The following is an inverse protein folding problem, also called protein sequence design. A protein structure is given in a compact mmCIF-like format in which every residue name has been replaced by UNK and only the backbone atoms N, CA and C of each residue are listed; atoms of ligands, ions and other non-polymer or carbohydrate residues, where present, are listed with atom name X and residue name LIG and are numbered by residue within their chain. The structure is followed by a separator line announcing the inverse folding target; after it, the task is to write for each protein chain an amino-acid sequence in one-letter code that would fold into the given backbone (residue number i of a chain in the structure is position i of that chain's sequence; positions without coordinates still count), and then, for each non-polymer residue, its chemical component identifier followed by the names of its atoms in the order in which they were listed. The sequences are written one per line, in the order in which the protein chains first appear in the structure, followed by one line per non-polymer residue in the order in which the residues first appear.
data_IF_005734175170
#
_entry.id   IF_005734175170
#
_cell.length_a   1.000
_cell.length_b   1.000
_cell.length_c   1.000
_cell.angle_alpha   90.00
_cell.angle_beta   90.00
_cell.angle_gamma   90.00
#
_symmetry.space_group_name_H-M   'P 1'
#
loop_
_entity.id
_entity.type
_entity.pdbx_description
1 polymer ?
#
# COMPACT_ATOMS: atom_id res chain seq x y z
N UNK A 1 12.01 -9.81 20.80
CA UNK A 1 12.36 -8.73 19.92
C UNK A 1 12.64 -7.79 20.65
N UNK A 2 13.95 -7.31 19.83
CA UNK A 2 14.46 -6.23 20.09
C UNK A 2 13.24 -4.83 20.46
N UNK A 3 13.39 -4.29 21.51
CA UNK A 3 12.64 -3.15 21.71
C UNK A 3 12.81 -1.72 20.99
N UNK A 4 13.98 -1.29 20.42
CA UNK A 4 14.17 -0.75 19.19
C UNK A 4 13.49 -0.54 17.89
N UNK A 5 13.07 -1.82 17.38
CA UNK A 5 12.40 -1.80 16.33
C UNK A 5 11.17 -0.53 16.15
N UNK A 6 10.66 -0.25 17.10
CA UNK A 6 9.47 0.97 17.08
C UNK A 6 10.37 2.43 17.19
N UNK A 7 11.67 2.25 17.85
CA UNK A 7 12.08 3.65 17.15
C UNK A 7 12.53 3.39 16.03
N UNK A 8 12.81 2.67 15.59
CA UNK A 8 13.73 2.33 14.15
C UNK A 8 12.44 2.52 12.96
N UNK A 9 11.62 1.99 13.14
CA UNK A 9 10.36 1.96 12.09
C UNK A 9 9.06 2.21 12.49
N UNK A 10 8.82 3.16 13.69
CA UNK A 10 7.54 4.38 14.35
C UNK A 10 7.72 4.98 13.37
N UNK A 11 6.53 5.57 12.72
CA UNK A 11 5.97 6.58 12.43
C UNK A 11 4.77 7.49 13.32
N UNK A 12 4.89 8.62 13.74
CA UNK A 12 4.58 9.43 14.39
C UNK A 12 3.27 9.71 13.72
N UNK A 13 1.56 8.62 13.92
CA UNK A 13 1.06 9.29 13.20
C UNK A 13 -0.03 10.42 13.83
N UNK A 14 0.07 10.90 15.34
CA UNK A 14 -0.20 11.95 16.05
C UNK A 14 0.05 12.96 14.89
N UNK A 15 1.34 13.24 15.06
CA UNK A 15 1.81 14.43 14.30
C UNK A 15 1.28 14.03 13.11
N UNK A 16 1.34 13.21 11.95
CA UNK A 16 0.88 12.58 10.33
C UNK A 16 -0.51 12.97 10.52
N UNK A 17 -1.59 12.74 11.62
CA UNK A 17 -2.95 12.89 11.61
C UNK A 17 -3.05 14.62 11.95
N UNK A 18 -2.25 15.47 12.47
CA UNK A 18 -2.42 16.33 12.34
C UNK A 18 -2.15 17.19 11.04
N UNK A 19 -1.26 16.60 10.76
CA UNK A 19 -0.71 17.71 9.34
C UNK A 19 -1.39 16.92 8.54
N UNK A 20 -2.16 15.51 8.51
CA UNK A 20 -2.92 15.61 6.95
C UNK A 20 -4.39 15.68 7.65
N UNK A 21 -5.11 16.21 8.89
CA UNK A 21 -6.27 16.38 9.13
C UNK A 21 -6.26 18.08 8.32
N UNK A 22 -5.01 18.83 8.17
CA UNK A 22 -5.20 19.71 7.40
C UNK A 22 -5.27 19.82 6.15
N UNK A 23 -5.37 18.11 5.57
CA UNK A 23 -5.81 18.15 4.36
C UNK A 23 -6.80 17.48 4.38
N UNK A 24 -7.89 18.67 4.45
CA UNK A 24 -9.45 17.52 4.90
C UNK A 24 -9.88 16.51 3.68
N UNK A 25 -9.92 15.50 3.75
CA UNK A 25 -10.32 14.38 3.20
C UNK A 25 -9.13 13.98 2.38
N UNK A 26 -8.74 12.23 3.01
CA UNK A 26 -8.76 11.31 2.59
C UNK A 26 -10.21 11.03 2.12
N UNK A 27 -11.10 11.45 1.34
CA UNK A 27 -12.52 10.93 0.67
C UNK A 27 -11.78 10.51 -0.95
N UNK A 28 -12.81 9.42 -1.56
CA UNK A 28 -12.33 8.64 -2.86
C UNK A 28 -11.85 9.67 -3.90
N UNK A 29 -11.39 10.97 -3.77
CA UNK A 29 -10.90 11.40 -4.21
C UNK A 29 -10.35 12.89 -4.29
N UNK A 30 -9.94 12.78 -3.21
CA UNK A 30 -8.74 13.13 -2.35
C UNK A 30 -7.40 12.86 -3.29
N UNK A 31 -6.32 13.46 -3.81
CA UNK A 31 -4.83 13.09 -3.96
C UNK A 31 -3.77 13.32 -2.62
N UNK A 32 -3.15 13.05 -2.80
CA UNK A 32 -1.94 13.52 -1.78
C UNK A 32 -0.82 14.36 -2.32
N UNK A 33 -0.74 15.39 -2.06
CA UNK A 33 0.49 16.70 -2.15
C UNK A 33 1.82 15.87 -1.87
N UNK A 34 2.47 16.70 -2.79
CA UNK A 34 3.65 16.09 -2.70
C UNK A 34 4.82 16.72 -1.49
N UNK A 35 3.95 17.72 -0.78
CA UNK A 35 3.99 17.87 0.84
C UNK A 35 3.72 17.03 1.76
N UNK A 36 2.86 16.37 1.79
CA UNK A 36 2.17 15.32 2.34
C UNK A 36 2.94 13.78 2.34
N UNK A 37 3.39 13.65 1.10
CA UNK A 37 4.17 12.44 0.61
C UNK A 37 5.43 12.79 1.58
N UNK A 38 6.14 13.91 1.47
CA UNK A 38 7.42 14.44 1.52
C UNK A 38 7.38 13.87 3.23
N UNK A 39 6.04 14.16 4.06
CA UNK A 39 6.50 14.34 5.71
C UNK A 39 6.31 12.48 5.76
N UNK A 40 5.86 11.99 5.00
CA UNK A 40 6.02 11.01 5.37
C UNK A 40 6.66 9.77 4.97
N UNK A 41 8.11 10.26 3.86
CA UNK A 41 8.84 9.90 3.49
C UNK A 41 10.34 10.24 4.69
N UNK A 42 10.26 11.33 4.86
CA UNK A 42 11.36 12.00 5.54
C UNK A 42 11.15 11.10 7.22
N UNK A 43 9.93 10.68 7.28
CA UNK A 43 9.70 9.57 8.82
C UNK A 43 10.36 8.34 8.82
N UNK A 44 10.61 7.99 7.37
CA UNK A 44 11.24 6.53 6.91
C UNK A 44 12.34 6.31 7.64
N UNK A 45 12.76 5.42 8.38
CA UNK A 45 14.30 4.99 8.77
C UNK A 45 15.33 5.86 7.61
N UNK A 46 16.69 6.34 8.23
CA UNK A 46 17.03 7.15 7.16
C UNK A 46 18.67 6.12 6.44
N UNK A 47 18.38 4.36 7.25
CA UNK A 47 19.12 3.32 6.81
C UNK A 47 18.37 2.44 5.64
N UNK A 48 16.76 3.16 5.89
CA UNK A 48 16.26 2.15 4.78
C UNK A 48 16.56 1.98 3.00
N UNK A 49 16.96 0.63 2.46
CA UNK A 49 17.10 1.06 1.58
C UNK A 49 16.27 1.80 0.41
N UNK A 50 17.19 2.05 -0.88
CA UNK A 50 16.88 3.03 -1.51
C UNK A 50 15.17 2.54 -2.61
N UNK A 51 15.85 1.05 -2.71
CA UNK A 51 14.11 -0.09 -3.49
C UNK A 51 13.41 0.28 -2.28
N UNK A 52 13.95 0.14 -0.94
CA UNK A 52 12.19 -0.03 -0.66
C UNK A 52 11.86 1.75 -0.23
N UNK A 53 12.21 2.28 -0.43
CA UNK A 53 11.98 3.83 0.23
C UNK A 53 11.30 4.02 -1.46
N UNK A 54 11.79 3.27 -2.86
CA UNK A 54 11.37 3.54 -4.27
C UNK A 54 9.82 3.08 -4.08
N UNK A 55 9.58 1.84 -3.22
CA UNK A 55 8.41 1.29 -3.39
C UNK A 55 7.14 2.52 -2.68
N UNK A 56 7.70 2.76 -1.27
CA UNK A 56 6.93 3.58 -0.69
C UNK A 56 6.49 4.79 -1.29
N UNK A 57 7.50 5.25 -1.71
CA UNK A 57 7.36 6.51 -2.60
C UNK A 57 6.12 6.62 -3.86
N UNK A 58 6.20 5.41 -4.70
CA UNK A 58 5.76 4.90 -5.98
C UNK A 58 4.34 5.00 -5.07
N UNK A 59 4.00 3.97 -4.21
CA UNK A 59 2.74 3.95 -3.26
C UNK A 59 1.96 5.15 -2.95
N UNK A 60 2.84 5.96 -2.18
CA UNK A 60 2.15 7.17 -1.56
C UNK A 60 1.79 8.15 -3.17
N UNK A 61 2.90 8.37 -3.99
CA UNK A 61 2.02 8.81 -5.43
C UNK A 61 0.94 8.26 -5.82
N UNK A 62 0.38 7.71 -5.70
CA UNK A 62 -0.78 6.75 -6.09
C UNK A 62 -1.97 7.41 -5.72
N UNK A 63 -1.91 7.38 -4.65
CA UNK A 63 -2.86 7.77 -2.80
C UNK A 63 -3.83 8.88 -3.88
N UNK A 64 -5.35 8.21 -3.92
CA UNK A 64 -6.47 8.96 -4.71
C UNK A 64 -6.11 9.26 -5.88
N UNK A 65 -5.33 8.51 -6.69
CA UNK A 65 -5.32 8.32 -8.32
C UNK A 65 -6.00 7.35 -9.21
N UNK A 66 -5.63 5.68 -8.53
CA UNK A 66 -6.19 5.00 -8.99
C UNK A 66 -7.53 4.57 -8.36
N UNK A 67 -8.45 4.35 -8.95
CA UNK A 67 -9.98 3.95 -8.76
C UNK A 67 -9.71 2.50 -8.31
N UNK A 68 -10.51 1.93 -7.02
CA UNK A 68 -10.67 0.85 -6.97
C UNK A 68 -11.59 -0.54 -8.41
N UNK A 69 -10.73 -1.05 -8.38
CA UNK A 69 -12.11 -2.01 -9.88
C UNK A 69 -11.55 -3.75 -9.65
N UNK A 70 -12.44 -4.45 -9.31
CA UNK A 70 -12.21 -5.47 -9.27
C UNK A 70 -12.09 -6.17 -10.15
N UNK A 71 -10.74 -6.59 -10.25
CA UNK A 71 -10.43 -7.81 -11.29
C UNK A 71 -8.94 -7.01 -12.27
N UNK A 72 -9.06 -6.16 -12.26
CA UNK A 72 -8.31 -4.94 -13.01
C UNK A 72 -6.95 -5.52 -12.94
N UNK A 73 -5.92 -4.87 -13.80
CA UNK A 73 -4.74 -4.96 -13.50
C UNK A 73 -4.00 -3.75 -14.76
N UNK A 74 -2.39 -3.83 -14.04
CA UNK A 74 -2.01 -2.25 -14.81
C UNK A 74 -1.81 -3.05 -16.53
N UNK A 75 -1.75 -2.30 -17.52
CA UNK A 75 -1.05 -2.61 -18.31
C UNK A 75 0.40 -2.11 -19.29
N UNK A 76 1.44 -1.11 -18.05
CA UNK A 76 1.83 -0.45 -17.79
C UNK A 76 2.93 -0.11 -16.72
N UNK A 77 3.77 0.20 -16.55
CA UNK A 77 4.57 0.51 -15.30
C UNK A 77 4.05 2.32 -14.86
N UNK A 78 3.92 2.85 -13.85
CA UNK A 78 3.36 4.12 -13.83
C UNK A 78 1.90 4.26 -14.47
N UNK A 79 1.73 6.05 -14.19
CA UNK A 79 0.27 6.39 -14.06
C UNK A 79 -0.21 6.69 -15.55
N UNK A 80 0.28 7.32 -16.39
CA UNK A 80 0.15 8.04 -17.66
C UNK A 80 -0.81 7.24 -18.55
N UNK A 81 0.33 5.83 -18.75
CA UNK A 81 -0.44 5.28 -20.07
C UNK A 81 -1.47 3.87 -19.68
N UNK A 82 -1.98 4.35 -18.25
CA UNK A 82 -2.57 3.41 -18.00
C UNK A 82 -4.36 3.59 -18.06
N UNK A 83 -4.54 4.68 -18.19
CA UNK A 83 -5.48 5.72 -18.02
C UNK A 83 -6.72 5.83 -16.95
N UNK A 84 -5.92 5.06 -16.41
CA UNK A 84 -6.99 5.32 -14.50
C UNK A 84 -8.00 6.34 -14.37
N UNK A 85 -9.02 5.90 -14.09
CA UNK A 85 -10.08 6.81 -14.28
C UNK A 85 -11.09 6.87 -14.96
N UNK A 86 -10.63 6.28 -16.54
CA UNK A 86 -11.82 6.71 -17.93
C UNK A 86 -12.66 5.58 -17.21
N UNK A 87 -13.49 5.19 -18.42
CA UNK A 87 -14.81 4.49 -18.05
C UNK A 87 -14.73 3.31 -19.02
N UNK A 88 -14.81 2.14 -17.77
CA UNK A 88 -14.91 1.00 -17.73
C UNK A 88 -16.00 0.06 -17.96
N UNK A 89 -15.94 -1.42 -18.24
CA UNK A 89 -17.29 -2.19 -17.67
C UNK A 89 -17.27 -1.96 -16.37
N UNK A 90 -18.27 -2.05 -15.50
CA UNK A 90 -18.75 -2.26 -14.22
C UNK A 90 -18.57 -3.49 -13.89
N UNK A 91 -17.47 -3.59 -12.35
CA UNK A 91 -17.26 -4.50 -11.67
C UNK A 91 -18.58 -5.06 -10.84
N UNK A 92 -18.37 -6.25 -10.00
CA UNK A 92 -19.08 -6.71 -9.35
C UNK A 92 -20.07 -5.58 -8.16
N UNK A 93 -19.87 -4.88 -8.09
CA UNK A 93 -20.08 -4.04 -7.48
C UNK A 93 -20.61 -2.53 -8.09
N UNK A 94 -20.79 -2.45 -9.19
CA UNK A 94 -20.95 -1.28 -10.20
C UNK A 94 -19.98 -0.70 -10.27
N UNK A 95 -19.04 -0.38 -10.18
CA UNK A 95 -17.95 0.60 -10.19
C UNK A 95 -17.22 0.92 -11.50
N UNK A 96 -17.39 1.25 -11.94
CA UNK A 96 -17.03 1.48 -13.36
C UNK A 96 -16.05 3.04 -14.05
N UNK A 97 -15.03 2.84 -13.37
CA UNK A 97 -13.69 3.29 -13.60
C UNK A 97 -12.77 2.39 -13.65
N UNK A 98 -11.69 2.68 -14.79
CA UNK A 98 -10.91 1.62 -14.92
C UNK A 98 -9.50 1.93 -13.61
N UNK A 99 -9.19 0.88 -13.31
CA UNK A 99 -8.50 0.91 -11.76
C UNK A 99 -7.93 -0.43 -11.38
N UNK A 100 -7.78 -0.63 -10.22
CA UNK A 100 -6.97 -2.10 -9.85
C UNK A 100 -7.70 -2.18 -8.70
N UNK A 101 -7.44 -3.34 -8.34
CA UNK A 101 -7.66 -4.00 -7.11
C UNK A 101 -6.97 -4.45 -6.18
N UNK A 102 -6.58 -4.33 -5.14
CA UNK A 102 -5.39 -4.62 -4.19
C UNK A 102 -4.22 -5.64 -4.34
N UNK A 103 -4.38 -6.53 -4.74
CA UNK A 103 -3.28 -7.47 -5.49
C UNK A 103 -2.73 -6.78 -6.89
N UNK A 104 -3.22 -6.40 -7.57
CA UNK A 104 -2.90 -5.61 -8.79
C UNK A 104 -2.31 -4.47 -8.66
N UNK A 105 -2.80 -3.93 -7.47
CA UNK A 105 -2.38 -2.53 -6.94
C UNK A 105 -0.66 -2.72 -6.33
N UNK A 106 -0.44 -3.66 -5.54
CA UNK A 106 0.72 -4.13 -5.19
C UNK A 106 1.71 -4.69 -6.23
N UNK A 107 0.95 -5.70 -7.03
CA UNK A 107 2.00 -5.43 -8.52
C UNK A 107 2.30 -4.30 -9.52
N UNK A 108 1.50 -3.49 -9.21
CA UNK A 108 1.78 -2.13 -10.17
C UNK A 108 3.18 -1.52 -9.19
N UNK A 109 2.90 -1.15 -8.33
CA UNK A 109 4.04 -0.51 -7.29
C UNK A 109 5.18 -1.35 -7.79
N UNK A 110 5.64 -2.64 -7.30
CA UNK A 110 6.48 -3.12 -7.35
C UNK A 110 7.07 -2.73 -9.16
N UNK A 111 6.33 -3.19 -10.21
CA UNK A 111 6.85 -2.42 -11.63
C UNK A 111 7.11 -1.47 -11.70
N UNK A 112 6.54 -0.80 -11.24
CA UNK A 112 6.81 0.74 -11.76
C UNK A 112 7.61 1.47 -10.52
N UNK A 113 7.93 0.83 -9.27
CA UNK A 113 9.20 1.29 -8.65
C UNK A 113 10.41 0.31 -9.07
N UNK A 114 10.45 -0.91 -9.41
CA UNK A 114 11.77 -2.03 -9.39
C UNK A 114 11.83 -2.89 -10.39
N UNK A 115 10.57 -2.40 -11.38
CA UNK A 115 10.83 -3.27 -12.70
C UNK A 115 10.17 -4.96 -12.41
N UNK A 116 9.48 -5.44 -11.52
CA UNK A 116 9.50 -6.40 -11.05
C UNK A 116 7.73 -6.07 -10.84
N UNK A 117 6.80 -7.18 -11.62
CA UNK A 117 5.18 -7.16 -11.75
C UNK A 117 4.70 -7.99 -10.62
N UNK A 118 5.90 -8.63 -9.65
CA UNK A 118 5.50 -10.07 -9.09
C UNK A 118 4.63 -11.04 -9.50
N UNK A 119 4.74 -11.10 -10.83
CA UNK A 119 3.80 -12.32 -11.81
C UNK A 119 2.59 -11.68 -11.85
N UNK A 120 2.58 -10.26 -11.60
CA UNK A 120 0.46 -9.69 -12.21
C UNK A 120 -0.39 -10.98 -11.79
N UNK A 121 -0.03 -11.02 -9.89
CA UNK A 121 -1.73 -12.05 -10.03
C UNK A 121 -2.20 -11.41 -8.87
N UNK A 122 -2.90 -12.59 -8.24
CA UNK A 122 -3.85 -12.87 -7.21
C UNK A 122 -3.19 -12.33 -5.39
N UNK A 123 -4.05 -12.38 -4.84
CA UNK A 123 -3.44 -12.68 -3.24
C UNK A 123 -2.51 -13.63 -2.88
N UNK A 124 -3.12 -14.92 -3.72
CA UNK A 124 -3.22 -16.26 -3.69
C UNK A 124 -1.05 -16.03 -4.27
N UNK A 125 -0.92 -15.07 -5.14
CA UNK A 125 0.22 -15.16 -6.13
C UNK A 125 0.97 -14.31 -4.96
N UNK A 126 0.61 -13.36 -4.20
CA UNK A 126 1.06 -12.41 -3.37
C UNK A 126 1.61 -12.97 -2.06
N UNK A 127 0.79 -13.99 -1.92
CA UNK A 127 1.21 -14.59 -0.46
C UNK A 127 2.56 -15.57 -0.06
N UNK A 128 2.61 -15.96 -1.36
CA UNK A 128 4.35 -17.00 -2.05
C UNK A 128 5.21 -16.13 -2.20
N UNK A 129 5.16 -14.78 -2.55
CA UNK A 129 6.26 -14.02 -2.44
C UNK A 129 7.36 -13.58 -1.52
N UNK A 130 8.32 -13.24 -2.03
CA UNK A 130 9.97 -12.63 -0.47
C UNK A 130 9.51 -14.44 0.14
N UNK A 131 10.13 -13.76 1.51
CA UNK A 131 10.41 -14.67 2.35
C UNK A 131 9.26 -14.44 3.58
N UNK A 132 8.50 -15.54 4.36
CA UNK A 132 7.59 -15.05 5.58
C UNK A 132 8.92 -14.21 6.61
N UNK A 133 7.85 -13.59 7.17
CA UNK A 133 8.76 -12.79 8.44
C UNK A 133 7.91 -12.60 9.79
N UNK A 134 8.31 -12.30 10.29
CA UNK A 134 7.80 -11.65 11.86
C UNK A 134 8.11 -10.44 12.07
N UNK A 135 9.15 -9.83 11.36
CA UNK A 135 9.34 -8.67 11.35
C UNK A 135 9.24 -7.93 10.44
N UNK A 136 8.32 -6.90 10.12
CA UNK A 136 7.98 -6.11 9.05
C UNK A 136 8.78 -4.63 9.29
N UNK A 137 9.62 -4.80 7.48
CA UNK A 137 10.28 -3.31 7.34
C UNK A 137 9.05 -2.35 6.40
N UNK A 138 9.80 -1.13 5.92
CA UNK A 138 8.88 -0.27 5.13
C UNK A 138 9.04 -1.28 3.92
N UNK A 139 8.43 -1.52 3.03
CA UNK A 139 7.68 -1.68 1.65
C UNK A 139 7.70 -3.35 2.13
N UNK A 140 7.48 -3.95 2.93
CA UNK A 140 7.21 -5.18 3.23
C UNK A 140 5.68 -5.15 2.43
N UNK A 141 5.13 -6.30 2.37
CA UNK A 141 3.67 -6.59 1.62
C UNK A 141 3.27 -7.43 3.40
N UNK A 142 1.90 -7.37 2.94
CA UNK A 142 0.62 -7.98 4.18
C UNK A 142 0.00 -9.05 3.25
N UNK A 143 -0.60 -9.40 3.57
CA UNK A 143 -1.44 -10.57 3.04
C UNK A 143 -2.18 -11.22 3.70
N UNK A 144 -3.68 -10.77 3.73
CA UNK A 144 -5.10 -11.32 4.46
C UNK A 144 -5.51 -12.59 3.47
N UNK A 145 -5.94 -13.91 3.88
CA UNK A 145 -5.99 -14.86 2.46
C UNK A 145 -6.89 -15.95 3.41
N UNK A 146 -8.04 -16.40 3.04
CA UNK A 146 -8.84 -17.44 3.15
C UNK A 146 -10.48 -16.36 2.67
N UNK A 147 -10.93 -16.35 3.65
CA UNK A 147 -12.58 -15.78 3.49
C UNK A 147 -12.51 -14.67 3.23
N UNK A 148 -11.63 -13.82 3.51
CA UNK A 148 -11.22 -12.55 3.05
C UNK A 148 -10.07 -12.09 2.20
N UNK A 149 -9.69 -12.38 0.87
CA UNK A 149 -8.80 -11.82 0.41
C UNK A 149 -8.19 -10.16 0.18
N UNK A 150 -7.19 -9.81 1.03
CA UNK A 150 -6.48 -8.59 0.75
C UNK A 150 -5.40 -8.35 0.95
N UNK A 151 -4.39 -7.53 0.59
CA UNK A 151 -2.97 -6.87 0.57
C UNK A 151 -2.78 -5.89 0.92
N UNK A 152 -1.54 -5.26 1.10
CA UNK A 152 -1.10 -3.43 1.52
C UNK A 152 0.31 -3.61 1.51
N UNK A 153 0.52 -2.70 1.44
CA UNK A 153 2.54 -2.11 1.71
C UNK A 153 2.73 -2.00 2.86
N UNK A 154 3.61 -2.26 3.76
CA UNK A 154 3.66 -1.80 5.09
C UNK A 154 4.61 -0.43 4.79
N UNK A 155 4.36 0.41 5.86
CA UNK A 155 5.16 1.75 6.05
C UNK A 155 5.75 1.61 7.17
N UNK A 156 4.98 1.61 8.47
CA UNK A 156 5.75 1.75 9.70
C UNK A 156 4.79 1.41 10.59
N UNK A 157 4.77 2.00 12.19
CA UNK A 157 3.63 1.38 13.62
C UNK A 157 3.49 2.98 13.65
N UNK A 158 2.34 3.06 14.04
CA UNK A 158 1.73 4.81 15.31
C UNK A 158 2.53 4.15 16.48
N UNK A 159 2.42 5.23 17.26
CA UNK A 159 2.78 5.43 18.63
C UNK A 159 1.93 4.18 19.87
N UNK A 160 0.78 4.12 19.11
CA UNK A 160 -0.20 2.77 19.85
C UNK A 160 0.27 1.35 18.92
N UNK A 161 1.47 1.00 18.29
CA UNK A 161 1.58 -0.32 17.58
C UNK A 161 -0.06 -0.77 16.81
N UNK A 162 -0.25 0.54 15.92
CA UNK A 162 -1.11 -0.03 14.92
C UNK A 162 -0.08 -0.16 13.57
N UNK A 163 -0.88 -0.68 12.54
CA UNK A 163 0.32 -0.33 11.51
C UNK A 163 -0.52 0.47 10.41
N UNK A 164 0.57 1.04 10.35
CA UNK A 164 0.41 1.98 9.25
C UNK A 164 0.52 1.74 7.65
N UNK A 165 -0.24 1.10 6.85
CA UNK A 165 -0.28 0.36 5.31
C UNK A 165 -1.04 1.45 4.42
N UNK A 166 0.11 1.34 3.33
CA UNK A 166 -0.88 1.82 1.41
C UNK A 166 -1.83 0.58 1.09
N UNK A 167 -2.23 1.16 0.95
CA UNK A 167 -3.60 0.01 0.01
C UNK A 167 -4.50 0.43 -1.32
N UNK A 168 -5.40 -0.44 -2.38
CA UNK A 168 -6.31 -0.29 -3.01
C UNK A 168 -7.34 -0.39 -2.68
N UNK A 169 -7.75 0.40 -1.55
CA UNK A 169 -9.01 0.37 -0.94
C UNK A 169 -10.50 -0.08 -1.45
N UNK A 170 -11.12 -1.08 -1.25
CA UNK A 170 -12.47 -1.49 -1.91
C UNK A 170 -13.41 -0.43 -1.29
N UNK A 171 -13.06 -0.34 0.03
CA UNK A 171 -14.15 0.84 1.01
C UNK A 171 -13.87 2.20 0.60
N UNK A 172 -13.02 2.57 0.41
CA UNK A 172 -12.71 4.36 -0.21
C UNK A 172 -12.78 4.07 -1.41
N UNK A 173 -12.62 3.29 -2.32
CA UNK A 173 -13.00 3.36 -3.83
C UNK A 173 -11.43 3.56 -4.38
N UNK A 174 -10.41 4.10 -3.80
CA UNK A 174 -8.71 4.18 -4.40
C UNK A 174 -7.88 3.98 -3.58
N UNK A 175 -6.75 3.91 -3.92
CA UNK A 175 -5.40 3.98 -3.06
C UNK A 175 -5.81 5.24 -1.74
N UNK A 176 -5.51 4.34 -0.83
CA UNK A 176 -5.33 5.34 0.26
C UNK A 176 -4.26 4.66 1.34
N UNK A 177 -3.46 5.41 2.33
CA UNK A 177 -3.01 5.29 3.51
C UNK A 177 -4.11 4.99 4.54
N UNK A 178 -3.75 3.67 5.22
CA UNK A 178 -4.82 3.31 6.26
C UNK A 178 -4.03 2.82 7.55
N UNK A 179 -4.61 3.53 8.72
CA UNK A 179 -4.13 2.45 9.77
C UNK A 179 -4.90 1.44 10.53
N UNK A 180 -4.61 0.19 11.43
CA UNK A 180 -5.43 -0.70 12.16
C UNK A 180 -4.84 -1.96 12.18
N UNK A 181 -5.43 -2.79 13.22
CA UNK A 181 -4.97 -4.11 13.44
C UNK A 181 -5.38 -5.49 11.81
N UNK A 182 -5.88 -4.96 11.13
CA UNK A 182 -5.96 -5.93 9.76
C UNK A 182 -5.47 -6.40 9.58
N UNK A 183 -3.70 -6.34 9.36
CA UNK A 183 -3.08 -7.61 9.24
C UNK A 183 -1.82 -8.19 10.51
N UNK A 184 -3.05 -7.64 11.88
CA UNK A 184 -2.21 -8.19 12.66
C UNK A 184 -2.13 -9.68 12.29
N UNK A 185 -0.61 -10.61 12.81
CA UNK A 185 -0.85 -11.81 12.56
C UNK A 185 -1.58 -12.84 13.52
N UNK A 186 -2.19 -13.49 12.33
CA UNK A 186 -3.40 -14.68 12.60
C UNK A 186 -3.26 -15.98 11.77
N UNK A 187 -3.47 -16.81 11.57
CA UNK A 187 -3.84 -17.92 10.84
C UNK A 187 -4.10 -17.80 9.55
N UNK A 188 -4.35 -16.44 9.12
CA UNK A 188 -5.13 -16.07 8.07
C UNK A 188 -4.32 -14.75 7.57
N UNK A 189 -3.39 -14.55 8.55
CA UNK A 189 -2.42 -13.11 8.04
C UNK A 189 -1.18 -13.85 7.65
N UNK A 190 0.00 -13.49 6.11
CA UNK A 190 1.78 -13.57 6.40
C UNK A 190 1.77 -12.26 6.17
N UNK A 191 2.86 -12.20 6.57
CA UNK A 191 4.05 -10.90 6.49
C UNK A 191 4.86 -11.67 5.72
N UNK A 192 5.34 -10.52 4.66
CA UNK A 192 6.41 -11.13 3.28
C UNK A 192 7.60 -9.88 3.61
N UNK A 193 8.61 -10.64 4.11
CA UNK A 193 9.82 -9.83 3.75
C UNK A 193 10.31 -9.75 2.20
N UNK A 194 10.41 -8.66 1.48
CA UNK A 194 10.21 -8.41 0.02
C UNK A 194 12.05 -7.98 -0.69
N UNK A 195 12.76 -8.69 0.80
CA UNK A 195 14.23 -7.97 0.05
C UNK A 195 14.64 -8.98 -0.68
N UNK A 196 15.01 -9.23 -2.09
CA UNK A 196 15.49 -9.94 -2.82
C UNK A 196 15.98 -9.29 -4.18
#
# INVERSE_FOLDING_TARGET
FDDNWKDTYGIDIDSLEQQITGVSSYDASGTMSSADQKKILDQLPTNLSEKRRKIIETALSAVGKIPYHFGDSASYPGLEKNHFGTKAAPDEKGRSRKGLDCSHFVDWVYWTAVGNNLGNGSTETLKAKGKATNTLKPGDIMVHFGSINHTGIFIGYTKNNQMIYIHESSGKGNVAVSTGGYFNKSGNVTWRNMDQ
#
